data_IF_044152785341
#
_entry.id   IF_044152785341
#
_cell.length_a   1.000
_cell.length_b   1.000
_cell.length_c   1.000
_cell.angle_alpha   90.00
_cell.angle_beta   90.00
_cell.angle_gamma   90.00
#
_symmetry.space_group_name_H-M   'P 1'
#
loop_
_entity.id
_entity.type
_entity.pdbx_description
1 polymer ?
#
# COMPACT_ATOMS: atom_id res chain seq x y z
N UNK A 1 -3.29 15.68 6.13
CA UNK A 1 -2.34 15.16 5.59
C UNK A 1 -2.81 13.10 5.41
N UNK A 2 -2.82 12.87 4.20
CA UNK A 2 -3.16 11.75 3.93
C UNK A 2 -1.59 10.37 4.37
N UNK A 3 -1.40 10.05 4.85
CA UNK A 3 -0.46 8.57 4.83
C UNK A 3 -0.43 7.37 4.90
N UNK A 4 -0.05 6.22 4.43
CA UNK A 4 -0.11 5.07 4.33
C UNK A 4 0.43 3.75 5.49
N UNK A 5 -0.03 3.39 6.10
CA UNK A 5 0.98 2.12 6.94
C UNK A 5 0.97 0.75 6.06
N UNK A 6 1.75 0.21 6.26
CA UNK A 6 1.94 -1.01 5.60
C UNK A 6 2.57 -2.01 6.84
N UNK A 7 0.96 -2.60 7.27
CA UNK A 7 1.30 -3.83 8.29
C UNK A 7 1.18 -4.90 7.62
N UNK A 8 2.35 -5.92 8.43
CA UNK A 8 2.46 -7.24 8.11
C UNK A 8 1.86 -8.25 9.59
N UNK A 9 0.75 -8.83 9.34
CA UNK A 9 0.60 -9.55 9.92
C UNK A 9 0.76 -10.89 10.42
N UNK A 10 0.82 -11.65 11.26
CA UNK A 10 1.99 -12.81 11.34
C UNK A 10 0.55 -13.87 11.76
N UNK A 11 -0.65 -13.42 12.68
CA UNK A 11 -1.55 -14.34 12.76
C UNK A 11 -2.65 -15.27 11.10
N UNK A 12 -2.81 -13.84 10.40
CA UNK A 12 -3.07 -13.84 9.57
C UNK A 12 -2.84 -14.37 8.06
N UNK A 13 -1.64 -13.62 8.33
CA UNK A 13 -0.46 -14.34 6.83
C UNK A 13 -0.87 -13.34 5.69
N UNK A 14 -1.30 -11.96 6.39
CA UNK A 14 -1.57 -10.74 5.28
C UNK A 14 -1.15 -9.56 5.89
N UNK A 15 -0.74 -8.95 4.36
CA UNK A 15 0.34 -7.71 3.66
C UNK A 15 -0.91 -6.63 4.03
N UNK A 16 -1.40 -5.71 5.17
CA UNK A 16 -2.44 -4.84 5.15
C UNK A 16 -1.88 -3.54 4.68
N UNK A 17 -2.66 -2.49 3.88
CA UNK A 17 -2.01 -1.51 3.90
C UNK A 17 -3.37 -0.63 3.94
N UNK A 18 -2.84 0.55 5.30
CA UNK A 18 -4.61 1.48 5.53
C UNK A 18 -3.72 2.68 4.82
N UNK A 19 -5.14 3.72 4.57
CA UNK A 19 -4.98 4.74 4.48
C UNK A 19 -5.21 5.92 6.00
N UNK A 20 -4.12 6.56 6.25
CA UNK A 20 -4.26 7.08 7.46
C UNK A 20 -4.88 8.96 7.21
N UNK A 21 -6.16 8.64 7.08
CA UNK A 21 -7.01 10.13 7.49
C UNK A 21 -6.18 11.19 8.44
N UNK A 22 -6.58 12.54 7.86
CA UNK A 22 -6.22 13.90 8.32
C UNK A 22 -6.53 13.68 9.68
N UNK A 23 -7.19 13.05 10.20
CA UNK A 23 -8.04 12.84 11.42
C UNK A 23 -7.00 11.86 12.57
N UNK A 24 -5.85 10.89 12.13
CA UNK A 24 -5.60 9.79 11.69
C UNK A 24 -6.02 8.44 12.07
N UNK A 25 -7.40 8.36 11.79
CA UNK A 25 -8.13 7.49 11.55
C UNK A 25 -7.54 6.36 10.40
N UNK A 26 -6.96 5.40 10.77
CA UNK A 26 -6.85 4.01 9.26
C UNK A 26 -7.88 3.69 9.00
N UNK A 27 -8.20 3.87 7.53
CA UNK A 27 -9.03 3.02 7.09
C UNK A 27 -8.26 1.96 5.70
N UNK A 28 -8.71 0.79 5.60
CA UNK A 28 -8.35 -0.77 4.71
C UNK A 28 -8.29 0.14 3.36
N UNK A 29 -7.09 0.21 2.53
CA UNK A 29 -6.54 0.41 1.29
C UNK A 29 -6.59 -0.78 0.59
N UNK A 30 -5.87 -1.74 1.07
CA UNK A 30 -5.31 -3.20 0.29
C UNK A 30 -5.07 -3.97 1.48
N UNK A 31 -5.44 -5.28 0.81
CA UNK A 31 -4.51 -6.21 1.70
C UNK A 31 -3.92 -7.30 0.42
N UNK A 32 -2.92 -8.21 0.73
CA UNK A 32 -2.56 -9.66 0.15
C UNK A 32 -1.70 -10.52 0.76
N UNK A 33 -2.02 -11.51 0.40
CA UNK A 33 -1.52 -12.75 1.31
C UNK A 33 0.22 -12.60 1.43
N UNK A 34 0.71 -13.35 2.32
CA UNK A 34 2.25 -13.58 2.43
C UNK A 34 2.86 -14.54 1.14
N UNK A 35 1.40 -15.45 0.75
CA UNK A 35 1.99 -16.21 -0.23
C UNK A 35 1.88 -16.07 -1.64
N UNK A 36 1.01 -14.94 -2.19
CA UNK A 36 1.42 -14.38 -2.98
C UNK A 36 2.26 -13.30 -3.41
N UNK A 37 2.88 -12.56 -2.07
CA UNK A 37 3.91 -11.24 -1.97
C UNK A 37 5.34 -12.27 -1.83
N UNK A 38 5.46 -13.68 -1.48
CA UNK A 38 6.77 -14.61 -1.92
C UNK A 38 6.66 -15.25 -3.26
N UNK A 39 6.16 -15.55 -4.23
CA UNK A 39 5.64 -16.04 -5.05
C UNK A 39 5.88 -14.78 -6.47
N UNK A 40 5.74 -13.05 -5.85
CA UNK A 40 6.11 -12.38 -7.00
C UNK A 40 7.65 -12.33 -6.84
N UNK A 41 7.75 -12.53 -5.30
CA UNK A 41 9.63 -12.32 -5.07
C UNK A 41 9.70 -10.28 -4.41
N UNK A 42 10.79 -10.08 -3.62
CA UNK A 42 10.87 -8.83 -2.81
C UNK A 42 10.87 -7.86 -4.43
N UNK A 43 11.25 -7.42 -5.27
CA UNK A 43 11.65 -6.52 -6.02
C UNK A 43 10.07 -6.13 -6.64
N UNK A 44 9.33 -7.27 -7.52
CA UNK A 44 8.02 -7.10 -8.02
C UNK A 44 7.04 -6.52 -7.08
N UNK A 45 6.98 -7.32 -5.61
CA UNK A 45 6.21 -6.55 -4.73
C UNK A 45 6.40 -5.43 -4.59
N UNK A 46 7.98 -4.48 -3.84
CA UNK A 46 8.29 -3.69 -3.94
C UNK A 46 7.58 -2.74 -4.97
N UNK A 47 8.00 -2.92 -6.29
CA UNK A 47 7.61 -1.74 -7.40
C UNK A 47 5.77 -1.68 -7.45
N UNK A 48 5.45 -3.04 -7.52
CA UNK A 48 3.98 -2.82 -7.28
C UNK A 48 2.87 -2.11 -6.00
N UNK A 49 3.73 -2.43 -5.05
CA UNK A 49 3.24 -1.66 -3.73
C UNK A 49 3.79 -0.01 -3.87
N UNK A 50 5.05 0.03 -4.51
CA UNK A 50 5.41 1.60 -4.77
C UNK A 50 4.49 2.38 -5.84
N UNK A 51 4.08 1.58 -6.63
CA UNK A 51 3.48 2.14 -7.90
C UNK A 51 1.82 2.24 -7.51
N UNK A 52 1.25 1.62 -6.68
CA UNK A 52 0.18 1.76 -5.97
C UNK A 52 -0.43 2.58 -5.10
N UNK A 53 0.68 3.29 -4.32
CA UNK A 53 1.01 3.97 -3.29
C UNK A 53 1.26 5.61 -4.06
N UNK A 54 1.98 5.40 -5.41
CA UNK A 54 1.90 6.95 -6.48
C UNK A 54 0.40 7.15 -6.66
N UNK A 55 -0.30 5.91 -7.25
CA UNK A 55 -1.59 6.07 -7.44
C UNK A 55 -2.02 6.75 -7.00
N UNK A 56 -2.22 6.03 -5.25
CA UNK A 56 -3.22 6.68 -4.78
C UNK A 56 -3.12 7.93 -3.95
N UNK A 57 -1.91 9.05 -4.47
CA UNK A 57 -2.32 10.38 -4.21
C UNK A 57 -2.15 10.79 -5.40
N UNK A 58 -3.34 11.59 -4.99
CA UNK A 58 -3.63 12.87 -6.14
C UNK A 58 -2.66 14.08 -6.09
N UNK A 59 -2.09 14.48 -5.55
CA UNK A 59 -0.49 15.30 -5.62
C UNK A 59 0.28 14.49 -6.75
N UNK A 60 0.46 13.05 -6.45
CA UNK A 60 1.71 12.66 -7.03
C UNK A 60 1.36 12.72 -8.69
N UNK A 61 0.25 11.69 -8.78
CA UNK A 61 -0.77 11.72 -10.17
C UNK A 61 -0.45 13.18 -10.96
N UNK A 62 -1.06 14.23 -10.43
CA UNK A 62 -1.18 15.65 -10.36
C UNK A 62 0.51 16.14 -11.34
N UNK A 63 1.57 15.53 -10.80
CA UNK A 63 2.93 15.66 -11.11
C UNK A 63 3.04 15.02 -12.70
N UNK A 64 2.34 13.94 -13.07
CA UNK A 64 2.47 13.08 -14.41
C UNK A 64 1.83 13.20 -14.76
N UNK A 65 0.35 13.85 -14.86
CA UNK A 65 -0.54 14.26 -15.94
C UNK A 65 -0.39 15.27 -16.27
N UNK A 66 0.27 15.40 -17.86
CA UNK A 66 0.11 16.19 -18.63
C UNK A 66 -1.16 16.65 -19.45
#
# INVERSE_FOLDING_TARGET
MFGHLVQAEDETQLIVIYRIGSDGTPTLYSSLSFEKAQEMGSEKFGKLLGENLILDSPKLRDLFSL
#
